data_IF_916529140633
#
_entry.id   IF_916529140633
#
_cell.length_a   1.000
_cell.length_b   1.000
_cell.length_c   1.000
_cell.angle_alpha   90.00
_cell.angle_beta   90.00
_cell.angle_gamma   90.00
#
_symmetry.space_group_name_H-M   'P 1'
#
loop_
_entity.id
_entity.type
_entity.pdbx_description
1 polymer ?
#
# COMPACT_ATOMS: atom_id res chain seq x y z
N UNK A 1 -21.42 -10.25 -24.96
CA UNK A 1 -20.90 -9.60 -23.86
C UNK A 1 -22.76 -9.67 -22.83
N UNK A 2 -22.85 -10.27 -21.68
CA UNK A 2 -24.07 -10.46 -21.08
C UNK A 2 -24.22 -8.96 -20.55
N UNK A 3 -25.23 -8.87 -20.54
CA UNK A 3 -25.68 -7.55 -19.81
C UNK A 3 -25.27 -7.37 -18.14
N UNK A 4 -25.14 -8.12 -17.45
CA UNK A 4 -23.82 -8.42 -16.39
C UNK A 4 -22.81 -7.90 -16.31
N UNK A 5 -22.28 -8.58 -17.52
CA UNK A 5 -20.80 -7.79 -17.57
C UNK A 5 -20.32 -6.51 -17.99
N UNK A 6 -21.13 -6.02 -18.90
CA UNK A 6 -21.08 -4.29 -18.95
C UNK A 6 -21.18 -3.78 -18.09
N UNK A 7 -22.81 -3.92 -17.13
CA UNK A 7 -22.43 -2.93 -15.73
C UNK A 7 -21.37 -3.55 -14.82
N UNK A 8 -20.87 -4.52 -15.10
CA UNK A 8 -19.89 -4.32 -13.93
C UNK A 8 -18.66 -3.85 -14.41
N UNK A 9 -18.71 -3.90 -15.81
CA UNK A 9 -17.21 -3.30 -16.46
C UNK A 9 -17.46 -1.88 -16.42
N UNK A 10 -18.54 -1.02 -16.58
CA UNK A 10 -18.92 0.44 -16.63
C UNK A 10 -18.63 0.49 -14.81
N UNK A 11 -19.21 -0.16 -14.11
CA UNK A 11 -19.04 0.22 -12.59
C UNK A 11 -18.03 -0.23 -11.76
N UNK A 12 -17.12 -0.63 -12.77
CA UNK A 12 -15.71 -0.92 -11.70
C UNK A 12 -14.57 0.43 -11.74
N UNK A 13 -14.89 1.04 -12.62
CA UNK A 13 -13.99 2.27 -12.01
C UNK A 13 -14.49 3.42 -11.16
N UNK A 14 -15.92 3.91 -11.26
CA UNK A 14 -16.31 4.40 -9.82
C UNK A 14 -16.53 3.62 -8.41
N UNK A 15 -16.46 2.51 -8.62
CA UNK A 15 -16.47 1.44 -7.80
C UNK A 15 -14.88 1.63 -6.87
N UNK A 16 -13.81 1.37 -7.81
CA UNK A 16 -12.43 1.68 -7.27
C UNK A 16 -12.06 3.40 -6.62
N UNK A 17 -12.55 3.78 -7.50
CA UNK A 17 -12.75 5.15 -6.84
C UNK A 17 -13.61 5.38 -5.32
N UNK A 18 -14.63 5.14 -5.25
CA UNK A 18 -15.18 4.51 -3.93
C UNK A 18 -14.45 3.68 -3.29
N UNK A 19 -13.84 2.73 -2.87
CA UNK A 19 -12.75 2.36 -2.58
C UNK A 19 -11.66 2.85 -2.03
N UNK A 20 -10.62 3.58 -2.70
CA UNK A 20 -9.81 4.27 -2.90
C UNK A 20 -10.21 5.77 -1.62
N UNK A 21 -10.84 6.20 -1.95
CA UNK A 21 -11.25 7.54 -0.96
C UNK A 21 -11.80 7.72 0.52
N UNK A 22 -12.35 6.06 0.37
CA UNK A 22 -13.08 5.78 1.49
C UNK A 22 -11.88 5.03 2.37
N UNK A 23 -11.20 4.13 2.07
CA UNK A 23 -9.76 4.01 2.71
C UNK A 23 -8.86 4.81 3.14
N UNK A 24 -8.63 6.04 2.06
CA UNK A 24 -7.43 6.75 2.44
C UNK A 24 -8.03 8.05 3.83
N UNK A 25 -9.72 8.22 3.84
CA UNK A 25 -10.31 9.22 4.91
C UNK A 25 -10.10 8.03 5.93
N UNK A 26 -10.99 7.11 6.11
CA UNK A 26 -10.80 6.31 7.10
C UNK A 26 -8.83 6.03 7.85
N UNK A 27 -8.31 6.27 6.76
CA UNK A 27 -6.64 6.61 7.25
C UNK A 27 -6.28 7.37 7.95
N UNK A 28 -6.94 8.99 7.44
CA UNK A 28 -7.19 10.05 8.06
C UNK A 28 -7.44 10.34 8.83
N UNK A 29 -8.23 9.99 9.64
CA UNK A 29 -9.85 9.94 10.89
C UNK A 29 -8.75 9.33 11.84
N UNK A 30 -7.79 8.72 12.06
CA UNK A 30 -6.89 7.99 12.79
C UNK A 30 -5.53 8.37 12.95
N UNK A 31 -5.38 9.68 12.07
CA UNK A 31 -3.94 10.37 11.94
C UNK A 31 -3.65 11.49 13.10
N UNK A 32 -3.33 11.49 14.08
CA UNK A 32 -2.67 12.00 15.36
C UNK A 32 -1.65 13.17 15.44
N UNK A 33 -2.14 14.14 14.65
CA UNK A 33 -0.89 15.68 14.59
C UNK A 33 0.62 14.95 15.67
N UNK A 34 0.22 15.00 16.68
CA UNK A 34 1.40 15.13 17.70
C UNK A 34 2.37 13.64 17.24
N UNK A 35 2.03 12.82 17.12
CA UNK A 35 2.19 11.37 16.90
C UNK A 35 3.13 11.62 15.01
N UNK A 36 2.71 12.53 14.74
CA UNK A 36 3.22 12.93 13.04
C UNK A 36 4.32 13.62 13.41
N UNK A 37 3.77 14.62 13.92
CA UNK A 37 5.37 15.74 14.71
C UNK A 37 6.59 15.40 15.37
N UNK A 38 6.47 14.46 15.74
CA UNK A 38 7.30 13.52 16.44
C UNK A 38 8.07 12.74 15.75
N UNK A 39 7.57 12.00 14.63
CA UNK A 39 7.87 11.47 13.76
C UNK A 39 8.92 12.55 12.82
N UNK A 40 8.38 13.36 12.21
CA UNK A 40 8.86 15.00 11.75
C UNK A 40 10.16 15.25 12.32
N UNK A 41 10.51 15.31 13.68
CA UNK A 41 11.25 15.51 14.46
C UNK A 41 12.43 14.42 14.60
N UNK A 42 12.05 13.50 14.21
CA UNK A 42 13.21 12.08 13.56
C UNK A 42 14.01 12.00 13.17
N UNK A 43 14.74 12.44 12.42
CA UNK A 43 15.44 12.99 11.59
C UNK A 43 15.92 11.34 10.71
N UNK A 44 16.54 10.84 12.07
CA UNK A 44 16.65 9.34 11.53
C UNK A 44 15.83 8.24 11.27
N UNK A 45 14.64 8.43 11.88
CA UNK A 45 13.14 7.64 11.29
C UNK A 45 12.62 7.86 9.77
N UNK A 46 12.74 9.45 9.67
CA UNK A 46 12.62 9.97 8.88
C UNK A 46 12.99 9.75 7.12
N UNK A 47 14.52 9.80 7.65
CA UNK A 47 15.48 9.26 6.52
C UNK A 47 15.60 7.74 6.30
N UNK A 48 15.14 7.42 7.12
CA UNK A 48 15.08 5.36 6.89
C UNK A 48 13.87 5.22 6.19
N UNK A 49 12.94 5.86 6.69
CA UNK A 49 10.82 5.77 5.98
C UNK A 49 11.74 6.22 4.44
N UNK A 50 12.68 7.21 3.75
CA UNK A 50 12.73 8.02 2.42
C UNK A 50 13.20 6.89 1.88
N UNK A 51 14.62 6.56 1.99
CA UNK A 51 15.42 5.64 2.25
C UNK A 51 14.65 4.08 1.75
N UNK A 52 14.50 3.42 2.79
CA UNK A 52 13.57 2.01 1.98
C UNK A 52 12.27 2.14 1.56
N UNK A 53 11.35 3.29 1.31
CA UNK A 53 10.30 3.70 0.54
C UNK A 53 10.70 3.63 -0.77
N UNK A 54 11.73 4.86 -1.18
CA UNK A 54 11.28 5.46 -2.55
C UNK A 54 12.64 5.41 -3.24
N UNK A 55 13.94 5.01 -2.42
CA UNK A 55 15.73 4.47 -2.88
C UNK A 55 15.27 2.70 -3.10
N UNK A 56 15.58 2.36 -1.44
CA UNK A 56 15.89 0.70 -1.75
C UNK A 56 14.22 -0.18 -2.31
N UNK A 57 13.51 0.69 -2.21
CA UNK A 57 11.85 0.10 -2.67
C UNK A 57 12.15 -0.10 -4.70
N UNK A 58 12.28 0.66 -5.04
CA UNK A 58 12.33 0.87 -6.40
C UNK A 58 13.59 0.24 -6.79
N UNK A 59 14.77 0.20 -5.94
CA UNK A 59 15.82 -0.24 -6.71
C UNK A 59 15.69 -2.09 -6.42
N UNK A 60 14.74 -2.54 -5.19
CA UNK A 60 14.66 -4.02 -5.27
C UNK A 60 13.41 -4.08 -6.54
N UNK A 61 12.52 -3.28 -6.54
CA UNK A 61 11.10 -3.56 -7.64
C UNK A 61 12.17 -3.69 -9.12
N UNK A 62 13.45 -2.78 -9.73
CA UNK A 62 13.76 -3.00 -10.71
C UNK A 62 14.49 -3.98 -10.59
N UNK A 63 15.34 -4.70 -9.87
CA UNK A 63 16.13 -6.20 -9.48
C UNK A 63 15.36 -7.12 -9.73
N UNK A 64 14.19 -7.12 -9.49
CA UNK A 64 13.44 -8.09 -9.49
C UNK A 64 12.60 -8.29 -11.21
N UNK A 65 12.65 -7.30 -11.79
CA UNK A 65 11.92 -7.25 -12.70
C UNK A 65 12.95 -7.61 -13.76
N UNK A 66 14.59 -7.32 -13.57
CA UNK A 66 15.42 -8.04 -14.44
C UNK A 66 15.72 -9.69 -14.18
N UNK A 67 15.48 -10.01 -12.97
CA UNK A 67 15.74 -11.36 -12.91
C UNK A 67 15.00 -12.12 -12.71
N UNK A 68 13.48 -11.82 -12.60
CA UNK A 68 12.41 -12.73 -12.84
C UNK A 68 11.81 -12.21 -14.34
N UNK A 69 11.82 -13.37 -15.37
CA UNK A 69 11.26 -13.12 -16.31
C UNK A 69 9.34 -12.90 -16.81
N UNK A 70 9.54 -11.63 -15.98
CA UNK A 70 8.17 -11.26 -16.05
C UNK A 70 7.68 -9.83 -17.67
N UNK A 71 6.26 -10.66 -18.34
CA UNK A 71 5.67 -9.79 -18.72
C UNK A 71 5.38 -8.62 -19.13
N UNK A 72 5.92 -7.49 -19.83
CA UNK A 72 5.60 -5.96 -19.23
C UNK A 72 4.58 -5.71 -19.04
N UNK A 73 3.42 -5.99 -19.20
CA UNK A 73 2.33 -5.62 -18.12
C UNK A 73 2.40 -6.08 -16.67
N UNK A 74 3.44 -6.95 -15.85
CA UNK A 74 3.86 -7.18 -14.57
C UNK A 74 4.63 -6.77 -14.20
N UNK A 75 5.69 -6.21 -15.12
CA UNK A 75 6.86 -5.36 -14.82
C UNK A 75 6.42 -4.49 -14.44
N UNK A 76 5.24 -3.62 -15.41
CA UNK A 76 4.84 -1.52 -14.60
C UNK A 76 3.87 -2.21 -13.13
N UNK A 77 3.04 -3.31 -13.12
CA UNK A 77 3.03 -3.45 -12.07
C UNK A 77 4.51 -3.51 -10.70
N UNK A 78 4.86 -4.22 -10.89
CA UNK A 78 6.11 -4.43 -9.66
C UNK A 78 6.76 -2.88 -9.72
N UNK A 79 6.95 -2.29 -10.52
CA UNK A 79 7.49 -1.00 -10.42
C UNK A 79 6.85 -0.18 -9.93
N UNK A 80 5.57 -0.10 -10.23
CA UNK A 80 4.45 1.11 -10.09
C UNK A 80 4.19 0.94 -8.07
N UNK A 81 4.31 -0.49 -7.71
CA UNK A 81 4.08 -0.71 -6.47
C UNK A 81 5.33 -0.27 -5.26
N UNK A 82 6.44 -0.52 -5.97
CA UNK A 82 7.68 -0.34 -5.55
C UNK A 82 7.74 1.09 -5.18
N UNK A 83 7.16 2.01 -5.58
CA UNK A 83 6.57 3.18 -5.14
C UNK A 83 5.76 3.65 -4.32
N UNK A 84 4.55 2.39 -4.25
CA UNK A 84 4.06 2.99 -2.94
C UNK A 84 3.88 2.21 -1.90
N UNK A 85 4.79 2.42 -0.81
CA UNK A 85 4.81 1.27 0.30
C UNK A 85 3.62 1.32 1.26
N UNK A 86 3.20 0.72 2.29
CA UNK A 86 2.28 1.00 3.44
C UNK A 86 1.00 0.81 2.82
N UNK A 87 0.38 -0.46 2.66
CA UNK A 87 -0.86 -1.02 2.69
C UNK A 87 -2.20 0.00 3.07
N UNK A 88 -3.22 0.04 3.06
CA UNK A 88 -4.16 0.92 4.33
C UNK A 88 -4.49 0.10 5.38
N UNK A 89 -4.63 -1.42 5.32
CA UNK A 89 -4.63 -2.46 6.47
C UNK A 89 -3.29 -2.49 7.47
N UNK A 90 -2.24 -1.49 7.36
CA UNK A 90 -1.48 -1.71 7.93
C UNK A 90 -1.28 -1.49 9.58
N UNK A 91 -1.76 -0.56 9.95
CA UNK A 91 -2.22 -0.74 11.34
C UNK A 91 -2.67 -1.97 11.99
N UNK A 92 -3.85 -2.21 11.52
CA UNK A 92 -4.33 -4.00 11.87
C UNK A 92 -3.37 -4.68 11.82
N UNK A 93 -2.44 -4.91 10.73
CA UNK A 93 -1.40 -5.96 10.93
C UNK A 93 -0.46 -5.91 12.05
N UNK A 94 0.07 -4.48 12.34
CA UNK A 94 0.60 -3.75 13.76
C UNK A 94 0.10 -4.49 14.83
N UNK A 95 -1.31 -3.82 15.09
CA UNK A 95 -1.92 -4.64 16.55
C UNK A 95 -1.72 -5.86 16.79
N UNK A 96 -1.85 -6.86 15.58
CA UNK A 96 -1.24 -8.46 15.45
C UNK A 96 0.09 -8.55 15.79
N UNK A 97 0.94 -7.61 15.27
CA UNK A 97 2.07 -7.94 15.43
C UNK A 97 2.95 -7.68 17.00
N UNK A 98 2.37 -6.82 17.79
CA UNK A 98 2.25 -5.93 18.54
C UNK A 98 3.64 -5.23 18.66
N UNK A 99 3.15 -4.40 17.34
CA UNK A 99 4.28 -3.47 16.92
C UNK A 99 3.98 -1.83 17.80
N UNK A 100 4.38 -0.61 17.28
CA UNK A 100 4.68 0.26 18.19
C UNK A 100 3.38 1.38 16.77
N UNK A 101 2.27 1.58 17.31
CA UNK A 101 0.98 1.50 17.12
C UNK A 101 0.88 3.54 16.62
N UNK A 102 1.94 4.11 17.46
CA UNK A 102 2.43 5.53 17.40
C UNK A 102 3.10 5.99 16.23
N UNK A 103 4.49 5.06 16.24
CA UNK A 103 5.25 5.02 15.16
C UNK A 103 4.48 4.68 13.75
N UNK A 104 3.73 3.54 13.46
CA UNK A 104 2.81 3.22 12.75
C UNK A 104 1.77 4.69 12.18
N UNK A 105 0.81 5.26 13.13
CA UNK A 105 -0.01 6.34 13.07
C UNK A 105 0.61 7.18 12.40
N UNK A 106 1.68 7.49 12.56
CA UNK A 106 2.69 8.71 11.64
C UNK A 106 3.26 7.91 10.05
N UNK A 107 3.60 6.62 10.67
CA UNK A 107 4.09 6.41 8.89
C UNK A 107 3.52 6.48 8.40
N UNK A 108 2.37 6.26 8.73
CA UNK A 108 1.52 5.56 7.11
C UNK A 108 0.87 7.03 6.43
N UNK A 109 1.11 8.12 7.05
CA UNK A 109 0.41 9.19 6.40
C UNK A 109 1.81 9.86 5.96
N UNK A 110 2.78 9.78 6.49
CA UNK A 110 4.29 10.41 5.24
C UNK A 110 4.31 9.28 4.19
N UNK A 111 4.01 8.07 4.67
CA UNK A 111 4.39 7.91 3.49
C UNK A 111 3.38 7.94 2.26
N UNK A 112 2.11 7.96 2.68
CA UNK A 112 1.10 8.57 1.55
C UNK A 112 1.72 9.54 0.75
N UNK A 113 1.75 10.57 1.87
CA UNK A 113 2.13 11.60 1.28
C UNK A 113 3.35 11.71 0.07
N UNK A 114 4.60 11.12 0.57
CA UNK A 114 5.96 10.57 -0.12
C UNK A 114 5.41 10.02 -1.27
N UNK A 115 4.16 9.16 -1.17
CA UNK A 115 3.98 8.43 -2.43
C UNK A 115 3.21 9.22 -3.81
N UNK A 116 2.16 9.90 -3.30
CA UNK A 116 1.59 11.13 -4.03
C UNK A 116 2.75 12.30 -4.83
N UNK A 117 3.76 12.59 -3.98
CA UNK A 117 4.39 13.52 -4.60
C UNK A 117 6.08 12.68 -5.16
N UNK A 118 5.89 11.35 -4.66
CA UNK A 118 7.37 10.86 -5.91
C UNK A 118 6.97 9.86 -6.67
N UNK A 119 5.84 9.21 -7.09
CA UNK A 119 5.66 8.34 -7.73
C UNK A 119 5.24 8.86 -8.94
N UNK A 120 4.61 10.10 -9.24
CA UNK A 120 4.74 10.68 -10.33
C UNK A 120 5.71 11.27 -11.06
N UNK A 121 6.74 11.46 -10.22
CA UNK A 121 7.90 11.93 -10.80
C UNK A 121 9.09 10.78 -11.39
N UNK A 122 9.46 9.58 -10.24
CA UNK A 122 9.81 8.81 -10.61
C UNK A 122 9.31 7.16 -11.40
N UNK A 123 7.86 7.23 -11.60
CA UNK A 123 7.19 5.96 -12.45
C UNK A 123 7.61 6.19 -13.92
N UNK A 124 8.10 7.61 -14.38
CA UNK A 124 7.92 8.12 -16.08
C UNK A 124 9.55 7.81 -15.90
N UNK A 125 10.62 7.40 -15.42
CA UNK A 125 11.81 7.18 -15.34
C UNK A 125 12.14 5.77 -15.69
N UNK A 126 11.08 5.40 -14.36
CA UNK A 126 11.41 3.63 -14.11
C UNK A 126 10.97 3.00 -15.15
N UNK A 127 9.58 2.95 -15.74
CA UNK A 127 9.12 2.33 -16.79
C UNK A 127 9.05 3.21 -18.30
N UNK A 128 9.98 2.47 -18.70
CA UNK A 128 10.31 2.30 -19.81
C UNK A 128 9.42 2.26 -20.92
N UNK A 129 9.06 2.79 -22.25
CA UNK A 129 8.10 2.78 -23.59
C UNK A 129 6.60 3.21 -23.40
N UNK A 130 6.43 3.76 -22.03
CA UNK A 130 5.31 4.40 -21.45
C UNK A 130 5.20 5.58 -22.03
N UNK A 131 4.62 6.56 -22.45
CA UNK A 131 4.79 7.95 -22.49
C UNK A 131 3.76 8.11 -21.57
N UNK A 132 3.60 8.23 -20.02
CA UNK A 132 2.96 9.00 -19.04
C UNK A 132 3.93 10.22 -18.65
N UNK A 133 2.76 11.44 -18.98
CA UNK A 133 2.66 12.42 -18.34
C UNK A 133 2.82 12.59 -16.36
N UNK A 134 3.67 13.39 -15.86
CA UNK A 134 3.60 13.61 -14.74
C UNK A 134 2.74 14.03 -14.25
N UNK A 135 2.23 14.78 -14.71
CA UNK A 135 0.94 15.09 -14.49
C UNK A 135 -0.33 14.17 -14.25
N UNK A 136 -0.46 13.72 -15.40
CA UNK A 136 -1.75 12.51 -15.58
C UNK A 136 -1.37 11.42 -13.94
N UNK A 137 -0.08 11.28 -13.78
CA UNK A 137 -0.16 10.26 -12.99
C UNK A 137 -0.74 11.38 -11.20
N UNK A 138 0.02 12.25 -11.32
CA UNK A 138 -0.44 13.33 -10.02
C UNK A 138 -1.55 13.30 -9.33
N UNK A 139 -2.45 14.32 -10.75
CA UNK A 139 -4.10 14.71 -10.47
C UNK A 139 -4.66 12.96 -9.89
N UNK A 140 -5.03 12.20 -10.78
CA UNK A 140 -5.54 10.62 -9.75
C UNK A 140 -4.79 11.04 -8.34
N UNK A 141 -3.89 10.71 -8.07
CA UNK A 141 -3.21 10.43 -6.66
C UNK A 141 -3.52 11.47 -5.54
N UNK A 142 -3.57 12.34 -6.34
CA UNK A 142 -3.74 14.13 -5.49
C UNK A 142 -5.43 13.72 -4.89
N UNK A 143 -5.97 14.00 -5.97
CA UNK A 143 -7.81 13.64 -5.51
C UNK A 143 -8.17 12.67 -5.06
N UNK A 144 -7.52 10.99 -5.10
CA UNK A 144 -7.94 10.01 -4.53
C UNK A 144 -7.33 9.65 -3.27
N UNK A 145 -6.08 9.90 -3.01
CA UNK A 145 -5.30 9.68 -2.00
C UNK A 145 -5.02 10.87 -1.18
N UNK A 146 -4.32 11.89 -1.47
CA UNK A 146 -3.86 13.12 -0.77
C UNK A 146 -5.23 13.63 -0.08
N UNK A 147 -5.95 14.46 -1.24
CA UNK A 147 -7.28 15.03 -0.30
C UNK A 147 -8.20 14.23 0.21
N UNK A 148 -8.72 13.18 0.28
CA UNK A 148 -9.44 11.95 1.62
C UNK A 148 -8.70 12.16 2.79
N UNK A 149 -7.37 11.33 2.81
CA UNK A 149 -6.48 11.75 3.73
C UNK A 149 -6.53 13.00 4.50
N UNK A 150 -6.23 13.88 3.80
CA UNK A 150 -5.76 15.22 4.42
C UNK A 150 -7.67 15.85 5.34
N UNK A 151 -8.15 15.49 4.32
CA UNK A 151 -9.51 15.91 4.78
C UNK A 151 -9.99 15.30 6.12
N UNK A 152 -9.76 13.91 6.15
CA UNK A 152 -9.78 13.33 7.23
C UNK A 152 -9.06 13.66 8.43
N UNK A 153 -7.66 13.66 8.25
CA UNK A 153 -6.71 14.49 8.98
C UNK A 153 -7.48 15.51 9.65
N UNK A 154 -7.68 16.69 8.94
CA UNK A 154 -8.19 17.88 9.27
C UNK A 154 -9.62 17.76 10.44
N UNK A 155 -10.65 16.73 9.82
CA UNK A 155 -11.89 16.76 10.68
C UNK A 155 -11.37 15.32 11.59
N UNK A 156 -10.58 14.89 12.36
CA UNK A 156 -9.83 13.90 12.84
C UNK A 156 -9.12 15.32 13.96
N UNK A 157 -8.57 16.45 13.58
CA UNK A 157 -8.02 17.30 14.23
C UNK A 157 -9.07 18.60 14.86
N UNK A 158 -10.04 19.01 14.19
CA UNK A 158 -10.88 20.25 14.37
C UNK A 158 -11.95 19.86 15.26
N UNK A 159 -12.50 18.43 14.92
CA UNK A 159 -14.04 17.88 14.98
C UNK A 159 -13.88 16.44 16.28
N UNK A 160 -12.52 16.16 16.77
CA UNK A 160 -12.16 15.19 17.62
C UNK A 160 -13.33 14.38 18.12
N UNK A 161 -14.14 14.46 18.51
CA UNK A 161 -15.03 13.48 19.34
C UNK A 161 -16.18 13.28 17.90
N UNK A 162 -16.53 14.06 17.50
CA UNK A 162 -17.28 13.94 15.81
C UNK A 162 -16.57 12.78 14.91
N UNK A 163 -15.23 12.42 14.73
CA UNK A 163 -14.30 12.14 13.82
C UNK A 163 -14.04 10.81 14.52
N UNK A 164 -14.20 10.46 15.65
CA UNK A 164 -14.79 9.06 16.59
C UNK A 164 -16.04 8.40 16.58
N UNK A 165 -17.35 9.57 16.10
CA UNK A 165 -18.65 8.72 15.84
C UNK A 165 -18.88 8.43 14.47
N UNK A 166 -18.08 9.19 13.41
CA UNK A 166 -18.16 9.06 11.83
C UNK A 166 -17.39 7.90 11.25
N UNK A 167 -16.04 7.44 12.53
CA UNK A 167 -14.88 6.45 11.90
C UNK A 167 -15.77 5.07 11.65
N UNK A 168 -16.43 4.42 12.25
CA UNK A 168 -17.06 3.49 12.13
C UNK A 168 -17.96 3.12 10.97
N UNK A 169 -18.63 4.13 10.49
CA UNK A 169 -19.54 4.20 9.15
C UNK A 169 -18.38 4.39 7.81
N UNK A 170 -17.44 5.42 8.33
CA UNK A 170 -16.62 5.91 6.81
C UNK A 170 -15.84 4.20 7.00
N UNK A 171 -15.09 3.38 7.57
CA UNK A 171 -14.32 2.09 7.79
C UNK A 171 -15.78 1.20 6.98
N UNK A 172 -17.09 1.26 7.74
CA UNK A 172 -18.06 0.40 6.87
C UNK A 172 -17.89 -0.17 5.74
N UNK A 173 -17.80 1.45 5.19
CA UNK A 173 -17.75 1.98 3.69
C UNK A 173 -16.66 1.36 3.04
N UNK A 174 -15.73 1.85 3.52
CA UNK A 174 -14.29 1.45 3.29
C UNK A 174 -13.69 -0.19 3.04
N UNK A 175 -14.43 -0.74 4.37
CA UNK A 175 -14.79 -2.17 4.12
C UNK A 175 -15.36 -3.11 2.97
N UNK A 176 -16.75 -2.37 2.99
CA UNK A 176 -17.74 -2.69 1.87
C UNK A 176 -17.44 -2.88 0.32
N UNK A 177 -17.02 -1.28 0.38
CA UNK A 177 -16.03 -1.24 -1.29
C UNK A 177 -14.77 -1.85 -1.14
N UNK A 178 -14.33 -2.03 -0.63
CA UNK A 178 -13.14 -2.88 -0.27
C UNK A 178 -13.56 -4.60 -0.89
N UNK A 179 -14.24 -5.29 -0.75
CA UNK A 179 -14.81 -6.21 -0.72
C UNK A 179 -15.71 -6.41 -1.63
N UNK A 180 -16.31 -5.50 -2.40
CA UNK A 180 -17.38 -5.29 -3.29
C UNK A 180 -16.37 -4.85 -4.65
N UNK A 181 -15.08 -3.98 -4.86
CA UNK A 181 -13.99 -4.28 -5.50
C UNK A 181 -13.06 -5.50 -5.94
N UNK A 182 -12.94 -6.41 -4.84
CA UNK A 182 -12.47 -7.47 -4.99
C UNK A 182 -13.29 -8.62 -5.50
N UNK A 183 -14.94 -8.62 -5.18
CA UNK A 183 -15.74 -9.41 -6.24
C UNK A 183 -15.62 -9.09 -7.29
N UNK A 184 -15.86 -7.79 -7.73
CA UNK A 184 -16.06 -7.52 -9.47
C UNK A 184 -14.56 -7.54 -10.00
N UNK A 185 -13.66 -7.46 -9.54
CA UNK A 185 -12.59 -8.06 -9.94
C UNK A 185 -12.17 -9.39 -10.28
N UNK A 186 -12.48 -10.34 -9.17
CA UNK A 186 -12.59 -11.82 -9.80
C UNK A 186 -13.56 -12.29 -10.54
N UNK A 187 -14.85 -11.49 -10.59
CA UNK A 187 -15.96 -11.46 -12.16
C UNK A 187 -15.31 -11.17 -12.95
N UNK A 188 -14.46 -10.11 -13.38
CA UNK A 188 -14.54 -9.38 -14.30
C UNK A 188 -13.06 -10.21 -14.85
N UNK A 189 -12.17 -10.47 -13.82
CA UNK A 189 -10.86 -10.83 -14.17
C UNK A 189 -10.58 -12.29 -13.66
N UNK A 190 -11.55 -12.53 -13.34
CA UNK A 190 -11.10 -14.17 -12.37
C UNK A 190 -10.33 -15.17 -13.27
N UNK A 191 -10.77 -15.54 -14.62
CA UNK A 191 -10.14 -16.33 -16.19
C UNK A 191 -8.62 -15.21 -15.78
N UNK A 192 -8.30 -14.45 -16.42
CA UNK A 192 -6.88 -13.77 -16.26
C UNK A 192 -6.58 -14.82 -15.19
N UNK A 193 -6.50 -14.13 -14.00
CA UNK A 193 -5.88 -14.30 -12.49
C UNK A 193 -5.35 -15.61 -12.94
N UNK A 194 -6.36 -16.71 -13.44
CA UNK A 194 -5.79 -18.04 -13.36
C UNK A 194 -4.87 -18.43 -14.19
N UNK A 195 -4.79 -17.68 -15.38
CA UNK A 195 -3.98 -17.71 -16.09
C UNK A 195 -2.64 -16.98 -16.13
N UNK A 196 -2.72 -16.17 -15.22
CA UNK A 196 -1.43 -15.37 -14.19
C UNK A 196 -0.65 -16.70 -13.74
N UNK A 197 -0.84 -17.50 -13.44
CA UNK A 197 -0.44 -18.67 -11.90
C UNK A 197 1.02 -18.74 -12.75
N UNK A 198 0.74 -19.54 -14.17
CA UNK A 198 2.27 -19.60 -14.69
C UNK A 198 3.57 -18.02 -15.14
N UNK A 199 2.98 -17.00 -14.74
CA UNK A 199 3.69 -15.79 -15.49
C UNK A 199 4.62 -15.59 -14.14
N UNK A 200 5.38 -15.85 -13.55
CA UNK A 200 6.05 -15.72 -12.38
C UNK A 200 5.42 -14.24 -11.15
N UNK A 201 4.46 -13.88 -11.86
CA UNK A 201 3.65 -12.68 -11.36
C UNK A 201 3.79 -13.06 -9.50
N UNK A 202 2.82 -13.93 -8.93
CA UNK A 202 2.92 -14.49 -7.45
C UNK A 202 4.27 -14.90 -7.37
N UNK A 203 5.51 -15.00 -7.66
CA UNK A 203 6.61 -15.14 -7.17
C UNK A 203 7.27 -13.77 -7.03
N UNK A 204 7.36 -12.96 -7.88
CA UNK A 204 7.72 -11.17 -8.13
C UNK A 204 7.05 -10.83 -7.06
N UNK A 205 6.05 -11.19 -6.87
CA UNK A 205 5.26 -9.98 -5.59
C UNK A 205 5.74 -10.78 -4.39
N UNK A 206 5.72 -11.76 -3.98
CA UNK A 206 6.59 -12.15 -2.85
C UNK A 206 7.89 -12.39 -2.67
N UNK A 207 8.70 -11.91 -3.77
CA UNK A 207 10.16 -11.78 -3.47
C UNK A 207 10.38 -10.68 -2.96
N UNK A 208 8.80 -9.07 -3.67
CA UNK A 208 9.18 -8.22 -3.24
C UNK A 208 8.94 -7.86 -1.80
N UNK A 209 7.91 -8.43 -1.82
CA UNK A 209 7.02 -7.98 0.02
C UNK A 209 8.04 -9.11 1.37
N UNK A 210 8.45 -9.95 0.56
CA UNK A 210 9.02 -10.68 2.07
C UNK A 210 10.75 -10.48 1.88
N UNK A 211 11.37 -9.90 0.63
CA UNK A 211 12.57 -9.44 0.60
C UNK A 211 12.60 -7.95 0.92
N UNK A 212 11.67 -6.79 0.90
CA UNK A 212 11.27 -5.81 1.50
C UNK A 212 11.39 -5.94 3.21
N UNK A 213 10.65 -6.97 3.01
CA UNK A 213 10.21 -6.69 4.62
C UNK A 213 11.04 -7.47 5.66
N UNK A 214 12.36 -8.07 4.94
CA UNK A 214 13.50 -8.79 5.72
C UNK A 214 14.58 -8.09 5.52
N UNK A 215 14.82 -7.22 4.30
CA UNK A 215 15.88 -5.89 4.34
C UNK A 215 15.43 -5.19 5.35
N UNK A 216 14.20 -4.23 5.70
CA UNK A 216 13.86 -3.50 6.51
C UNK A 216 14.18 -4.00 7.82
N UNK A 217 13.58 -5.23 8.13
CA UNK A 217 13.26 -5.48 9.50
C UNK A 217 15.11 -5.88 10.07
N UNK A 218 15.72 -6.30 9.20
CA UNK A 218 17.20 -6.56 9.37
C UNK A 218 18.00 -5.10 9.48
N UNK A 219 17.41 -4.49 8.96
CA UNK A 219 18.59 -3.11 8.36
C UNK A 219 17.60 -1.64 9.91
N UNK A 220 17.28 -2.31 10.68
CA UNK A 220 15.92 -1.06 11.22
C UNK A 220 17.53 0.24 12.10
N UNK A 221 18.73 0.01 11.88
CA UNK A 221 19.55 1.02 12.34
C UNK A 221 19.50 1.35 14.03
N UNK A 222 18.79 0.54 14.48
CA UNK A 222 19.06 0.97 16.09
C UNK A 222 17.30 1.27 16.49
N UNK A 223 16.78 1.19 15.74
CA UNK A 223 15.03 1.13 16.00
C UNK A 223 14.79 -0.11 17.10
N UNK A 224 13.87 -0.21 17.85
CA UNK A 224 13.17 -1.06 18.76
C UNK A 224 12.92 -2.17 18.25
N UNK A 225 12.74 -3.34 18.61
CA UNK A 225 11.99 -4.78 17.35
C UNK A 225 10.39 -4.11 17.43
N UNK A 226 9.95 -3.40 18.11
CA UNK A 226 8.37 -3.24 17.61
C UNK A 226 8.15 -1.91 17.03
N UNK A 227 9.35 -0.91 16.68
CA UNK A 227 9.59 -0.06 15.35
C UNK A 227 9.88 -0.67 14.17
N UNK A 228 10.85 -1.70 13.97
CA UNK A 228 11.16 -2.59 12.95
C UNK A 228 9.91 -3.23 12.39
N UNK A 229 9.52 -3.71 13.22
CA UNK A 229 7.96 -4.63 12.45
C UNK A 229 7.46 -3.69 12.11
N UNK A 230 6.69 -2.83 12.35
CA UNK A 230 5.90 -1.79 11.54
C UNK A 230 7.50 -1.55 10.57
N UNK A 231 8.35 -0.90 9.93
CA UNK A 231 8.89 -1.28 8.70
C UNK A 231 8.60 -1.70 8.11
N UNK A 232 8.97 -3.22 8.72
CA UNK A 232 8.70 -4.30 7.89
C UNK A 232 7.32 -4.45 7.20
N UNK A 233 6.81 -4.53 7.90
CA UNK A 233 5.00 -4.76 7.39
C UNK A 233 4.51 -3.52 6.32
N UNK A 234 5.38 -2.40 7.19
CA UNK A 234 4.91 -1.20 5.81
C UNK A 234 5.95 -1.28 4.70
N UNK A 235 7.23 -1.40 4.59
CA UNK A 235 7.92 -1.32 3.37
C UNK A 235 7.87 -2.66 2.73
N UNK A 236 7.29 -3.70 3.58
CA UNK A 236 6.65 -5.07 2.68
C UNK A 236 5.59 -5.39 2.01
N UNK A 237 3.91 -4.62 2.27
CA UNK A 237 3.19 -4.14 2.01
C UNK A 237 3.05 -3.16 1.09
N UNK A 238 2.21 -2.78 0.10
CA UNK A 238 1.68 -1.49 -0.79
C UNK A 238 0.55 -1.29 -1.05
N UNK A 239 0.65 -0.06 -1.15
CA UNK A 239 -0.56 0.56 -1.35
C UNK A 239 -1.50 0.48 -2.47
N UNK A 240 -2.21 -0.64 -2.75
CA UNK A 240 -2.75 -0.70 -4.10
C UNK A 240 -3.27 -0.05 -4.55
N UNK A 241 -4.22 0.90 -3.72
CA UNK A 241 -4.96 2.04 -4.26
C UNK A 241 -4.70 3.02 -5.40
N UNK A 242 -3.49 3.10 -4.90
CA UNK A 242 -2.18 4.03 -5.27
C UNK A 242 -1.70 3.28 -6.47
N UNK A 243 -1.09 2.52 -6.59
CA UNK A 243 -1.03 1.60 -8.25
C UNK A 243 -1.97 1.65 -8.79
N UNK A 244 -3.30 1.17 -8.44
CA UNK A 244 -4.37 0.70 -9.35
C UNK A 244 -4.39 2.54 -10.31
N UNK A 245 -5.08 3.88 -8.66
CA UNK A 245 -5.03 4.74 -9.63
C UNK A 245 -3.81 5.21 -10.53
N UNK A 246 -3.16 5.27 -10.28
CA UNK A 246 -1.36 4.94 -11.65
C UNK A 246 -2.06 4.33 -12.40
N UNK A 247 -1.86 3.25 -12.72
CA UNK A 247 -2.19 1.97 -13.52
C UNK A 247 -3.34 2.53 -14.79
N UNK A 248 -4.49 3.19 -14.23
CA UNK A 248 -5.59 3.75 -14.75
C UNK A 248 -5.27 4.87 -15.16
N UNK A 249 -4.58 5.67 -14.80
CA UNK A 249 -3.99 6.83 -15.94
C UNK A 249 -2.92 6.38 -17.00
N UNK A 250 -2.02 5.18 -17.29
CA UNK A 250 -1.89 5.11 -18.33
C UNK A 250 -2.87 4.82 -19.27
N UNK A 251 -2.68 5.92 -20.46
CA UNK A 251 -3.81 5.34 -21.90
C UNK A 251 -3.63 3.98 -22.34
N UNK A 252 -4.64 3.51 -22.67
CA UNK A 252 -4.73 2.00 -22.89
C UNK A 252 -4.17 0.92 -22.18
N UNK A 253 -3.99 0.92 -20.99
CA UNK A 253 -3.08 0.13 -19.94
C UNK A 253 -3.90 -1.72 -20.30
N UNK A 254 -2.95 -2.24 -20.46
CA UNK A 254 -2.74 -3.52 -20.48
C UNK A 254 -4.03 -4.27 -19.16
N UNK A 255 -4.84 -4.81 -19.48
CA UNK A 255 -5.90 -5.60 -18.33
C UNK A 255 -5.27 -6.22 -17.37
N UNK A 256 -4.28 -6.98 -17.97
CA UNK A 256 -3.31 -7.51 -16.79
C UNK A 256 -2.47 -6.72 -15.56
N UNK A 257 -2.31 -5.84 -15.95
CA UNK A 257 -1.87 -4.38 -15.30
C UNK A 257 -2.87 -4.47 -13.61
N UNK A 258 -4.04 -4.40 -14.05
CA UNK A 258 -5.62 -4.24 -13.47
C UNK A 258 -5.34 -5.57 -12.24
N UNK A 259 -5.24 -6.60 -13.23
CA UNK A 259 -5.65 -8.00 -12.68
C UNK A 259 -4.26 -8.18 -11.53
N UNK A 260 -3.00 -8.35 -12.00
CA UNK A 260 -2.15 -8.22 -11.06
C UNK A 260 -1.81 -7.48 -9.88
N UNK A 261 -2.66 -6.36 -10.06
CA UNK A 261 -2.64 -4.96 -8.87
C UNK A 261 -3.34 -5.90 -7.83
N UNK A 262 -5.02 -6.23 -8.17
CA UNK A 262 -5.71 -6.93 -7.33
C UNK A 262 -5.30 -7.85 -6.58
N UNK A 263 -4.79 -8.63 -7.62
CA UNK A 263 -4.24 -9.92 -6.96
C UNK A 263 -3.13 -9.86 -5.80
N UNK A 264 -2.05 -8.57 -6.25
CA UNK A 264 -1.47 -8.18 -4.90
C UNK A 264 -2.16 -8.04 -3.89
N UNK A 265 -3.51 -7.03 -3.84
CA UNK A 265 -4.03 -7.08 -2.63
C UNK A 265 -4.23 -8.14 -1.78
N UNK A 266 -4.62 -9.10 -2.21
CA UNK A 266 -5.27 -10.33 -1.76
C UNK A 266 -4.37 -11.37 -1.15
N UNK A 267 -2.74 -11.11 -1.99
CA UNK A 267 -1.63 -11.38 -1.40
C UNK A 267 -1.07 -10.91 -0.26
N UNK A 268 -0.73 -9.54 -0.60
CA UNK A 268 -0.18 -9.18 0.59
C UNK A 268 -0.68 -9.30 2.15
N UNK A 269 -2.33 -9.26 1.86
CA UNK A 269 -3.34 -9.43 3.53
C UNK A 269 -2.58 -11.11 3.88
N UNK A 270 -2.61 -12.00 2.54
CA UNK A 270 -2.13 -13.40 3.63
C UNK A 270 -0.38 -13.00 3.81
N UNK A 271 0.62 -12.43 3.38
CA UNK A 271 1.90 -12.32 3.41
C UNK A 271 1.96 -11.21 4.99
N UNK A 272 1.97 -10.18 4.82
CA UNK A 272 1.70 -9.11 6.12
C UNK A 272 0.72 -10.14 7.51
N UNK A 273 -0.09 -10.68 7.18
CA UNK A 273 -0.98 -11.35 8.59
C UNK A 273 0.26 -12.61 8.89
N UNK A 274 1.08 -13.36 8.17
CA UNK A 274 2.01 -14.43 8.59
C UNK A 274 3.28 -13.42 9.01
N UNK A 275 3.55 -12.48 8.81
CA UNK A 275 4.64 -11.72 8.43
C UNK A 275 4.33 -11.06 10.55
N UNK A 276 2.90 -10.70 10.98
CA UNK A 276 2.41 -10.01 11.83
C UNK A 276 2.65 -10.77 13.19
N UNK A 277 2.08 -12.34 12.73
CA UNK A 277 2.51 -13.44 13.65
C UNK A 277 3.67 -13.91 13.96
N UNK A 278 4.56 -13.94 13.12
CA UNK A 278 6.56 -14.00 13.42
C UNK A 278 6.70 -12.49 14.26
N UNK A 279 6.47 -11.99 13.88
CA UNK A 279 6.82 -10.14 14.84
C UNK A 279 6.16 -10.70 15.97
N UNK A 280 4.80 -10.87 16.62
CA UNK A 280 4.26 -10.97 17.73
C UNK A 280 4.74 -11.98 18.58
N UNK A 281 5.80 -13.32 18.04
CA UNK A 281 6.26 -14.10 18.36
C UNK A 281 7.55 -13.58 19.37
N UNK A 282 8.09 -12.86 18.24
CA UNK A 282 9.62 -12.46 18.79
C UNK A 282 9.50 -11.26 19.87
N UNK A 283 8.31 -10.28 20.08
CA UNK A 283 7.59 -9.54 20.48
C UNK A 283 7.78 -10.07 21.85
N UNK A 284 6.72 -11.20 22.21
CA UNK A 284 6.65 -12.32 23.26
C UNK A 284 7.57 -12.55 24.03
N UNK A 285 8.96 -13.26 23.24
CA UNK A 285 10.00 -14.39 23.41
C UNK A 285 10.99 -12.43 23.95
N UNK A 286 11.13 -11.53 23.34
CA UNK A 286 11.89 -10.82 24.06
C UNK A 286 11.01 -10.07 25.62
N UNK A 287 10.02 -10.06 25.72
CA UNK A 287 9.15 -9.81 27.17
C UNK A 287 9.52 -10.84 27.87
N UNK A 288 9.56 -12.21 27.76
CA UNK A 288 9.98 -13.39 28.67
C UNK A 288 11.57 -13.30 28.85
N UNK A 289 12.37 -13.25 27.73
CA UNK A 289 13.90 -13.38 28.05
C UNK A 289 14.81 -11.67 28.90
N UNK A 290 13.52 -10.77 28.92
CA UNK A 290 13.99 -9.45 29.80
C UNK A 290 13.29 -9.34 30.74
N UNK A 291 12.68 -10.72 31.46
CA UNK A 291 12.13 -10.95 32.94
C UNK A 291 13.12 -11.84 33.49
N UNK A 292 14.19 -12.54 32.84
CA UNK A 292 15.15 -13.40 33.66
C UNK A 292 16.57 -12.32 33.67
#
# INVERSE_FOLDING_TARGET
MSAVMQFLETTFGPLVFVFTVANLAAMGLQVRMPEVAAALRNKKSLSLIFVWGWVAGPAFGSLITRLVPLAEPFVVVVLLASLAPCAPFLQQMVGKARGDMGFAGALIPLVAIGTVLLMPLMAPLLIKGVTISTWSLAKPLLLTILLPLLVGAAFRHYAGNGAIRIFPAVKGLALLSTLLTIVWCLVIYGRGMLNTAGSFALLSMTLFMVGMGLITYRFGFGMKQSQRSVMALGMGTRNVAAVLAAALAIPNADPRIVVMTVMWTLWSVVLAAMGAKIFARQAGDIAAGGAA
#
